data_IF_678989744115
#
_entry.id   IF_678989744115
#
_cell.length_a   1.000
_cell.length_b   1.000
_cell.length_c   1.000
_cell.angle_alpha   90.00
_cell.angle_beta   90.00
_cell.angle_gamma   90.00
#
_symmetry.space_group_name_H-M   'P 1'
#
loop_
_entity.id
_entity.type
_entity.pdbx_description
1 polymer ?
#
# COMPACT_ATOMS: atom_id res chain seq x y z
N UNK A 1 -18.34 17.18 4.85
CA UNK A 1 -17.90 16.05 4.56
C UNK A 1 -17.58 15.52 3.27
N UNK A 2 -16.25 15.13 3.23
CA UNK A 2 -15.52 15.12 1.74
C UNK A 2 -16.39 13.92 1.20
N UNK A 3 -16.92 13.15 1.87
CA UNK A 3 -17.46 11.88 1.42
C UNK A 3 -18.66 12.51 0.20
N UNK A 4 -19.42 13.23 0.49
CA UNK A 4 -20.12 14.03 -0.36
C UNK A 4 -19.50 13.69 -2.08
N UNK A 5 -18.31 14.05 -2.39
CA UNK A 5 -18.07 14.55 -3.49
C UNK A 5 -17.52 13.03 -4.24
N UNK A 6 -16.76 12.18 -3.51
CA UNK A 6 -16.36 10.72 -3.64
C UNK A 6 -17.25 9.59 -4.01
N UNK A 7 -18.26 9.80 -2.85
CA UNK A 7 -19.33 8.81 -2.62
C UNK A 7 -19.88 8.65 -3.96
N UNK A 8 -20.51 9.21 -5.10
CA UNK A 8 -21.39 9.12 -5.69
C UNK A 8 -20.55 8.63 -7.19
N UNK A 9 -19.03 9.32 -7.29
CA UNK A 9 -18.20 8.09 -8.01
C UNK A 9 -17.89 6.67 -7.62
N UNK A 10 -17.72 6.41 -6.45
CA UNK A 10 -17.52 5.35 -5.92
C UNK A 10 -18.78 4.28 -5.82
N UNK A 11 -19.71 4.71 -5.69
CA UNK A 11 -21.24 4.21 -6.30
C UNK A 11 -21.58 3.99 -7.70
N UNK A 12 -21.60 4.94 -8.72
CA UNK A 12 -21.21 4.83 -9.62
C UNK A 12 -20.34 3.41 -10.54
N UNK A 13 -19.12 3.92 -10.08
CA UNK A 13 -17.88 3.06 -10.54
C UNK A 13 -18.34 1.51 -9.86
N UNK A 14 -19.02 1.66 -8.95
CA UNK A 14 -19.22 0.10 -8.44
C UNK A 14 -20.36 -0.42 -8.82
N UNK A 15 -22.01 -0.06 -9.17
CA UNK A 15 -22.96 -0.23 -10.31
C UNK A 15 -22.42 -0.16 -11.57
N UNK A 16 -21.51 0.47 -12.32
CA UNK A 16 -20.89 -0.20 -13.57
C UNK A 16 -19.94 -0.89 -13.60
N UNK A 17 -18.95 -1.67 -11.92
CA UNK A 17 -18.39 -3.26 -11.89
C UNK A 17 -19.47 -4.05 -12.04
N UNK A 18 -20.47 -3.69 -11.17
CA UNK A 18 -21.35 -4.82 -11.19
C UNK A 18 -22.10 -5.19 -12.09
N UNK A 19 -22.70 -4.33 -13.03
CA UNK A 19 -22.95 -4.39 -14.19
C UNK A 19 -22.31 -5.20 -15.25
N UNK A 20 -21.24 -4.69 -15.18
CA UNK A 20 -20.81 -5.24 -16.53
C UNK A 20 -20.45 -7.18 -15.62
N UNK A 21 -19.79 -7.54 -14.16
CA UNK A 21 -20.12 -8.58 -13.98
C UNK A 21 -21.02 -9.75 -14.08
N UNK A 22 -22.00 -8.83 -14.04
CA UNK A 22 -23.69 -9.11 -14.47
C UNK A 22 -23.49 -9.77 -15.99
N UNK A 23 -23.65 -9.56 -16.44
CA UNK A 23 -23.20 -9.15 -17.72
C UNK A 23 -22.05 -10.32 -18.45
N UNK A 24 -20.81 -10.02 -17.86
CA UNK A 24 -20.11 -11.20 -18.01
C UNK A 24 -20.83 -12.56 -17.54
N UNK A 25 -20.94 -12.39 -16.21
CA UNK A 25 -21.65 -14.07 -15.58
C UNK A 25 -22.46 -14.82 -16.60
N UNK A 26 -23.82 -13.88 -17.14
CA UNK A 26 -24.77 -14.01 -17.91
C UNK A 26 -24.63 -14.33 -18.41
N UNK A 27 -23.56 -13.56 -19.67
CA UNK A 27 -23.32 -13.59 -21.40
C UNK A 27 -23.06 -15.46 -21.35
N UNK A 28 -24.42 -15.83 -22.36
CA UNK A 28 -24.23 -17.27 -23.08
C UNK A 28 -23.71 -17.26 -24.79
N UNK A 29 -22.82 -17.72 -24.79
CA UNK A 29 -21.89 -17.72 -26.45
C UNK A 29 -22.87 -18.96 -27.02
N UNK A 30 -23.15 -19.22 -28.32
CA UNK A 30 -23.42 -19.89 -29.08
C UNK A 30 -22.09 -20.92 -29.77
N UNK A 31 -22.23 -22.29 -29.22
CA UNK A 31 -21.14 -23.21 -29.45
C UNK A 31 -21.89 -23.83 -29.90
N UNK A 32 -21.35 -25.36 -30.84
CA UNK A 32 -21.65 -26.20 -31.44
C UNK A 32 -21.13 -27.69 -30.71
N UNK A 33 -22.14 -28.14 -29.79
CA UNK A 33 -21.58 -29.29 -28.96
C UNK A 33 -22.15 -30.47 -29.99
N UNK A 34 -21.01 -31.42 -29.61
CA UNK A 34 -21.85 -32.59 -30.52
C UNK A 34 -22.45 -33.65 -29.32
N UNK A 35 -23.74 -34.25 -30.10
CA UNK A 35 -24.56 -34.51 -28.84
C UNK A 35 -24.50 -35.95 -29.18
N UNK A 36 -24.15 -36.25 -29.77
CA UNK A 36 -24.01 -37.90 -30.04
C UNK A 36 -23.24 -38.28 -31.37
N UNK A 37 -23.36 -39.37 -31.77
CA UNK A 37 -22.65 -40.19 -32.99
C UNK A 37 -23.81 -40.72 -33.78
N UNK A 38 -24.17 -40.75 -35.07
CA UNK A 38 -25.49 -41.11 -35.57
C UNK A 38 -25.22 -42.56 -36.09
N UNK A 39 -25.60 -43.85 -35.44
CA UNK A 39 -25.55 -45.23 -35.34
C UNK A 39 -25.35 -45.53 -36.59
N UNK A 40 -26.02 -44.98 -37.75
CA UNK A 40 -26.19 -45.46 -39.16
C UNK A 40 -24.99 -45.26 -40.17
N UNK A 41 -24.68 -43.45 -40.08
CA UNK A 41 -23.71 -43.06 -40.97
C UNK A 41 -21.99 -42.82 -40.21
N UNK A 42 -21.97 -42.92 -38.86
CA UNK A 42 -20.90 -42.52 -37.79
C UNK A 42 -20.66 -41.26 -37.95
N UNK A 43 -21.42 -40.17 -38.20
CA UNK A 43 -21.20 -38.56 -38.07
C UNK A 43 -21.78 -37.97 -36.74
N UNK A 44 -20.94 -37.14 -36.31
CA UNK A 44 -21.12 -36.70 -35.58
C UNK A 44 -22.29 -35.72 -35.33
N UNK A 45 -23.25 -35.72 -34.58
CA UNK A 45 -24.48 -34.91 -34.21
C UNK A 45 -24.13 -33.65 -34.10
N UNK A 46 -24.29 -32.74 -34.67
CA UNK A 46 -23.68 -31.19 -34.15
C UNK A 46 -25.23 -30.58 -33.76
N UNK A 47 -25.14 -30.12 -32.34
CA UNK A 47 -26.47 -29.32 -32.23
C UNK A 47 -26.12 -27.68 -31.74
N UNK A 48 -26.43 -26.65 -32.17
CA UNK A 48 -25.80 -25.06 -31.45
C UNK A 48 -26.23 -25.29 -30.36
N UNK A 49 -26.16 -24.98 -28.78
CA UNK A 49 -26.25 -24.95 -27.62
C UNK A 49 -25.46 -23.48 -26.89
N UNK A 50 -26.88 -23.02 -26.03
CA UNK A 50 -26.23 -21.61 -25.96
C UNK A 50 -25.44 -21.63 -23.90
N UNK A 51 -24.09 -21.86 -24.42
CA UNK A 51 -23.16 -22.12 -23.11
C UNK A 51 -22.86 -20.55 -22.54
N UNK A 52 -22.87 -21.00 -21.04
CA UNK A 52 -21.96 -19.95 -20.76
C UNK A 52 -20.41 -19.23 -20.78
N UNK A 53 -20.82 -18.40 -20.56
CA UNK A 53 -18.70 -18.17 -21.50
C UNK A 53 -18.02 -18.26 -19.97
N UNK A 54 -18.49 -18.30 -19.09
CA UNK A 54 -17.59 -18.56 -17.82
C UNK A 54 -18.36 -19.99 -17.20
N UNK A 55 -17.66 -21.30 -16.88
CA UNK A 55 -18.01 -22.28 -16.67
C UNK A 55 -18.49 -22.46 -15.32
N UNK A 56 -19.44 -23.19 -15.04
CA UNK A 56 -20.21 -22.98 -13.38
C UNK A 56 -19.31 -23.48 -11.99
N UNK A 57 -18.52 -23.99 -12.61
CA UNK A 57 -17.12 -24.37 -11.72
C UNK A 57 -16.46 -23.19 -11.21
N UNK A 58 -15.82 -22.41 -12.50
CA UNK A 58 -15.04 -21.58 -12.22
C UNK A 58 -15.83 -20.32 -11.53
N UNK A 59 -17.47 -20.23 -11.43
CA UNK A 59 -18.13 -19.17 -11.02
C UNK A 59 -18.06 -19.48 -9.24
N UNK A 60 -18.40 -20.79 -9.30
CA UNK A 60 -18.08 -21.35 -7.68
C UNK A 60 -16.68 -21.16 -7.34
N UNK A 61 -16.37 -21.36 -8.09
CA UNK A 61 -15.11 -20.70 -6.97
C UNK A 61 -14.64 -19.68 -6.73
N UNK A 62 -14.80 -18.66 -7.43
CA UNK A 62 -14.95 -17.34 -7.44
C UNK A 62 -15.63 -17.09 -6.32
N UNK A 63 -16.87 -17.13 -6.29
CA UNK A 63 -17.49 -17.20 -4.95
C UNK A 63 -17.33 -17.39 -3.59
N UNK A 64 -16.56 -18.37 -3.78
CA UNK A 64 -15.91 -19.23 -2.49
C UNK A 64 -14.76 -18.24 -1.92
N UNK A 65 -14.00 -17.94 -3.13
CA UNK A 65 -13.00 -17.59 -2.94
C UNK A 65 -13.25 -15.98 -2.47
N UNK A 66 -14.62 -15.28 -3.01
CA UNK A 66 -14.51 -14.00 -2.22
C UNK A 66 -15.48 -13.97 -1.04
N UNK A 67 -16.08 -15.07 -0.80
CA UNK A 67 -16.68 -15.33 0.30
C UNK A 67 -15.66 -15.36 1.61
N UNK A 68 -14.72 -15.91 1.50
CA UNK A 68 -13.27 -16.25 2.07
C UNK A 68 -12.91 -14.98 2.57
N UNK A 69 -12.42 -14.06 1.31
CA UNK A 69 -11.99 -12.61 1.51
C UNK A 69 -12.65 -11.90 2.49
N UNK A 70 -14.22 -12.21 2.23
CA UNK A 70 -15.20 -11.10 3.04
C UNK A 70 -14.89 -11.75 4.90
N UNK A 71 -14.64 -13.29 5.10
CA UNK A 71 -14.74 -13.09 6.06
C UNK A 71 -13.22 -12.95 6.66
N UNK A 72 -12.11 -12.90 6.08
CA UNK A 72 -10.65 -12.96 6.74
C UNK A 72 -11.34 -10.90 6.76
N UNK A 73 -11.58 -10.29 5.78
CA UNK A 73 -11.74 -8.54 5.84
C UNK A 73 -12.67 -8.16 6.81
N UNK A 74 -13.77 -9.48 7.51
CA UNK A 74 -14.85 -9.12 8.38
C UNK A 74 -14.32 -8.80 10.08
N UNK A 75 -12.53 -9.37 10.03
CA UNK A 75 -11.73 -9.47 11.33
C UNK A 75 -11.71 -8.06 11.45
N UNK A 76 -11.66 -6.90 10.86
CA UNK A 76 -11.42 -5.47 11.07
C UNK A 76 -12.91 -4.62 11.35
N UNK A 77 -13.80 -5.53 11.30
CA UNK A 77 -15.03 -4.26 11.89
C UNK A 77 -14.68 -5.32 13.51
N UNK A 78 -14.35 -6.43 14.35
CA UNK A 78 -14.09 -6.68 15.13
C UNK A 78 -13.21 -5.86 16.07
N UNK A 79 -11.76 -5.41 15.22
CA UNK A 79 -11.03 -4.39 15.64
C UNK A 79 -12.19 -2.71 16.36
N UNK A 80 -12.87 -2.51 15.33
CA UNK A 80 -13.62 -1.51 15.94
C UNK A 80 -14.32 -1.26 16.89
N UNK A 81 -14.96 -2.34 16.91
CA UNK A 81 -16.31 -2.99 18.34
C UNK A 81 -15.46 -3.39 19.28
N UNK A 82 -14.07 -3.87 18.88
CA UNK A 82 -13.44 -3.77 20.31
C UNK A 82 -13.05 -2.42 20.94
N UNK A 83 -12.05 -1.78 19.93
CA UNK A 83 -11.94 -0.33 20.29
C UNK A 83 -12.90 0.47 21.18
N UNK A 84 -14.33 0.47 20.41
CA UNK A 84 -15.31 1.18 20.74
C UNK A 84 -15.57 0.81 22.38
N UNK A 85 -15.53 -0.31 23.00
CA UNK A 85 -15.61 -0.71 23.97
C UNK A 85 -14.58 -0.47 25.38
N UNK A 86 -13.87 0.75 24.72
CA UNK A 86 -12.35 1.08 25.90
C UNK A 86 -11.54 0.26 26.38
N UNK A 87 -10.99 -0.92 25.87
CA UNK A 87 -10.19 -1.88 26.00
C UNK A 87 -8.97 -0.77 27.12
N UNK A 88 -8.40 -1.22 28.41
CA UNK A 88 -7.07 -0.95 29.26
C UNK A 88 -5.77 -0.48 27.86
N UNK A 89 -5.61 -0.89 26.69
CA UNK A 89 -4.34 -0.89 25.78
C UNK A 89 -5.82 -1.01 24.53
N UNK A 90 -5.78 0.10 24.35
CA UNK A 90 -6.31 0.62 22.81
C UNK A 90 -5.47 1.45 21.95
N UNK A 91 -4.79 0.77 21.26
CA UNK A 91 -3.49 1.42 20.63
C UNK A 91 -3.97 2.26 19.41
N UNK A 92 -4.21 3.73 19.38
CA UNK A 92 -4.58 4.39 18.51
C UNK A 92 -6.12 4.42 18.10
N UNK A 93 -6.95 3.95 19.24
CA UNK A 93 -8.46 3.97 19.44
C UNK A 93 -9.01 4.20 17.94
N UNK A 94 -8.98 2.95 17.38
CA UNK A 94 -9.88 2.42 15.74
C UNK A 94 -11.51 2.22 16.05
N UNK A 95 -12.11 3.06 16.34
CA UNK A 95 -13.61 3.42 17.13
C UNK A 95 -14.29 3.75 15.66
N UNK A 96 -13.44 4.67 14.47
CA UNK A 96 -14.40 5.02 13.59
C UNK A 96 -13.81 4.49 12.15
N UNK A 97 -14.44 5.22 11.10
CA UNK A 97 -13.43 4.35 10.03
C UNK A 97 -12.08 5.72 10.13
N UNK A 98 -12.22 6.98 10.25
CA UNK A 98 -11.16 7.15 9.81
C UNK A 98 -9.89 6.75 10.91
N UNK A 99 -10.06 6.57 12.32
CA UNK A 99 -9.05 6.14 12.79
C UNK A 99 -8.37 4.90 12.73
N UNK A 100 -9.31 4.34 12.07
CA UNK A 100 -9.31 2.26 11.55
C UNK A 100 -8.32 2.78 10.41
N UNK A 101 -8.68 4.16 9.54
CA UNK A 101 -7.79 3.58 8.45
C UNK A 101 -6.14 4.67 8.88
N UNK A 102 -6.04 5.34 10.04
CA UNK A 102 -4.83 5.70 10.42
C UNK A 102 -4.31 4.60 10.80
N UNK A 103 -4.74 3.74 11.40
CA UNK A 103 -4.27 2.60 12.21
C UNK A 103 -3.65 1.72 11.11
N UNK A 104 -4.69 1.46 10.19
CA UNK A 104 -4.21 0.50 9.40
C UNK A 104 -2.67 0.71 8.24
N UNK A 105 -2.94 1.75 8.17
CA UNK A 105 -1.87 2.46 7.28
C UNK A 105 -0.69 3.01 7.48
N UNK A 106 -0.55 2.96 9.20
CA UNK A 106 0.22 3.22 10.29
C UNK A 106 0.79 4.17 10.12
N UNK A 107 0.10 5.51 10.14
CA UNK A 107 0.14 6.88 9.97
C UNK A 107 1.45 7.44 11.16
N UNK A 108 1.60 6.70 12.63
CA UNK A 108 1.99 6.42 13.55
C UNK A 108 3.86 7.00 13.06
N UNK A 109 3.73 5.84 12.20
CA UNK A 109 5.77 5.32 11.86
C UNK A 109 6.16 6.29 10.69
N UNK A 110 5.38 7.41 10.55
CA UNK A 110 5.80 8.07 9.22
C UNK A 110 5.11 7.42 7.79
N UNK A 111 5.23 8.51 6.82
CA UNK A 111 5.06 7.90 5.49
C UNK A 111 6.54 7.67 4.88
N UNK A 112 6.90 5.98 4.60
CA UNK A 112 7.68 6.07 3.44
C UNK A 112 7.73 5.65 2.34
N UNK A 113 8.66 6.40 1.14
CA UNK A 113 8.41 6.61 -0.16
C UNK A 113 8.53 5.08 -0.82
N UNK A 114 7.54 4.41 -1.55
CA UNK A 114 7.45 2.90 -1.90
C UNK A 114 7.42 3.02 -3.36
N UNK A 115 7.37 3.66 -4.39
CA UNK A 115 8.03 3.94 -5.96
C UNK A 115 8.73 4.91 -6.18
N UNK A 116 8.32 5.70 -6.12
CA UNK A 116 9.13 7.51 -6.38
C UNK A 116 9.36 8.22 -4.76
N UNK A 117 10.31 8.67 -4.49
CA UNK A 117 10.56 9.65 -3.51
C UNK A 117 11.91 10.47 -3.33
N UNK A 118 11.85 10.45 -2.47
CA UNK A 118 13.55 10.88 -1.90
C UNK A 118 14.48 10.08 -1.43
N UNK A 119 15.96 10.24 -1.71
CA UNK A 119 17.13 9.38 -1.16
C UNK A 119 17.32 10.04 0.35
N UNK A 120 18.10 9.41 1.06
CA UNK A 120 18.59 9.56 2.48
C UNK A 120 19.49 10.76 2.28
N UNK A 121 20.28 11.50 1.19
CA UNK A 121 20.80 12.90 1.10
C UNK A 121 19.74 13.49 0.20
N UNK A 122 18.60 13.49 -0.10
CA UNK A 122 18.04 14.21 -1.18
C UNK A 122 17.76 15.75 0.34
N UNK A 123 17.68 16.58 -0.24
CA UNK A 123 17.27 18.00 0.23
C UNK A 123 15.85 18.54 -0.05
N UNK A 124 15.59 19.49 1.06
CA UNK A 124 14.05 19.82 1.00
C UNK A 124 13.81 20.89 -0.08
N UNK A 125 13.08 20.72 -1.17
CA UNK A 125 13.20 22.09 -2.04
C UNK A 125 12.86 23.31 -0.97
N UNK A 126 13.25 24.42 -1.65
CA UNK A 126 13.14 25.46 -1.09
C UNK A 126 12.59 26.44 -1.75
N UNK A 127 11.62 27.65 -1.62
CA UNK A 127 11.37 28.72 -2.09
C UNK A 127 12.24 30.10 -1.06
N UNK A 128 12.32 31.09 -2.29
CA UNK A 128 12.10 32.11 -1.86
C UNK A 128 11.26 33.57 -1.64
N UNK A 129 10.84 33.76 -0.58
CA UNK A 129 9.47 34.35 0.05
C UNK A 129 10.08 35.76 0.55
N UNK A 130 10.43 36.73 -0.20
CA UNK A 130 10.69 37.92 0.17
C UNK A 130 12.14 37.66 0.48
N UNK A 131 12.76 37.96 1.83
CA UNK A 131 14.45 37.56 1.83
C UNK A 131 14.63 36.97 2.54
N UNK A 132 13.30 35.62 3.00
CA UNK A 132 13.31 34.20 3.71
C UNK A 132 13.42 32.96 2.64
N UNK A 133 13.99 32.00 3.17
CA UNK A 133 14.41 31.00 2.95
C UNK A 133 13.33 29.98 2.88
N UNK A 134 12.60 29.67 2.73
CA UNK A 134 11.33 28.45 3.12
C UNK A 134 11.27 27.42 2.76
N UNK A 135 10.95 26.24 2.63
CA UNK A 135 10.83 24.71 2.53
C UNK A 135 9.54 24.98 2.04
N UNK A 136 9.19 24.17 0.47
CA UNK A 136 8.42 24.31 0.20
C UNK A 136 7.67 23.29 0.42
N UNK A 137 6.00 22.62 0.84
CA UNK A 137 5.76 22.16 1.55
C UNK A 137 4.14 21.86 0.89
N UNK A 138 3.80 20.51 0.61
CA UNK A 138 2.53 19.96 -0.04
C UNK A 138 1.45 19.54 0.84
N UNK A 139 0.11 20.35 0.84
CA UNK A 139 -0.83 20.10 1.74
C UNK A 139 -1.09 18.28 1.03
N UNK A 140 -1.27 17.50 2.57
CA UNK A 140 -1.10 15.89 2.18
C UNK A 140 -3.23 16.07 3.11
N UNK A 141 -3.22 14.67 2.83
CA UNK A 141 -4.73 14.43 3.58
C UNK A 141 -4.80 15.11 4.78
N UNK A 142 -6.22 15.76 5.03
CA UNK A 142 -6.68 16.33 5.76
C UNK A 142 -7.38 14.97 7.16
N UNK A 143 -6.91 15.65 7.98
CA UNK A 143 -6.94 15.02 9.59
C UNK A 143 -8.37 15.19 9.74
N UNK A 144 -8.90 14.50 10.46
CA UNK A 144 -10.25 14.22 10.93
C UNK A 144 -10.49 14.33 12.57
N UNK A 145 -11.04 15.03 13.00
CA UNK A 145 -11.60 14.82 14.37
C UNK A 145 -12.87 14.57 14.68
N UNK A 146 -13.51 13.31 14.88
CA UNK A 146 -14.70 13.60 15.80
C UNK A 146 -15.22 15.23 16.68
N UNK A 147 -16.63 15.07 16.66
CA UNK A 147 -17.11 16.34 17.40
C UNK A 147 -17.57 15.91 18.40
N UNK A 148 -17.57 15.76 19.44
CA UNK A 148 -17.87 15.79 20.74
C UNK A 148 -19.73 16.15 20.44
N UNK A 149 -20.34 14.93 20.83
CA UNK A 149 -21.89 14.99 21.02
C UNK A 149 -22.38 15.70 22.38
N UNK A 150 -23.27 17.00 21.84
CA UNK A 150 -23.89 17.28 22.86
C UNK A 150 -25.21 16.92 23.15
N UNK A 151 -25.81 15.57 23.07
CA UNK A 151 -26.57 14.40 23.12
C UNK A 151 -26.40 13.33 22.62
N UNK A 152 -26.59 12.47 23.42
CA UNK A 152 -27.09 10.89 22.78
C UNK A 152 -27.63 10.42 21.50
N UNK A 153 -28.50 11.32 21.14
CA UNK A 153 -29.44 11.24 19.62
C UNK A 153 -28.25 11.95 18.52
N UNK A 154 -27.56 12.82 18.81
CA UNK A 154 -26.81 13.32 17.92
C UNK A 154 -25.75 12.30 16.86
N UNK A 155 -26.09 12.65 15.68
CA UNK A 155 -24.96 12.04 14.87
C UNK A 155 -23.86 12.49 14.94
N UNK A 156 -22.96 11.46 14.97
CA UNK A 156 -21.77 11.38 14.50
C UNK A 156 -21.33 12.72 12.95
N UNK A 157 -20.69 13.74 13.31
CA UNK A 157 -19.78 14.35 13.07
C UNK A 157 -18.77 14.52 13.05
N UNK A 158 -17.65 15.12 11.98
CA UNK A 158 -16.45 15.16 11.98
C UNK A 158 -15.89 16.65 11.28
N UNK A 159 -14.62 17.22 11.53
CA UNK A 159 -14.63 18.22 11.14
C UNK A 159 -12.65 18.41 10.73
N UNK A 160 -12.05 18.82 10.11
CA UNK A 160 -10.85 19.02 9.80
C UNK A 160 -10.18 19.89 10.44
N UNK A 161 -9.07 19.00 11.28
CA UNK A 161 -8.21 19.57 12.54
C UNK A 161 -7.06 20.38 12.30
N UNK A 162 -6.48 19.40 10.89
CA UNK A 162 -4.77 19.84 10.26
C UNK A 162 -5.14 19.30 8.61
N UNK A 163 -3.91 19.26 8.31
CA UNK A 163 -3.99 18.55 7.08
C UNK A 163 -2.19 18.03 7.05
N UNK A 164 -1.96 16.95 6.74
CA UNK A 164 -0.26 15.67 7.03
C UNK A 164 0.12 16.87 5.89
N UNK A 165 0.89 17.79 6.58
CA UNK A 165 1.60 18.49 5.16
C UNK A 165 3.27 17.82 4.91
N UNK A 166 3.35 17.44 3.68
CA UNK A 166 4.67 16.97 3.09
C UNK A 166 5.72 17.96 2.58
N UNK A 167 6.91 18.11 3.14
CA UNK A 167 7.85 18.73 2.25
C UNK A 167 8.13 18.13 1.22
N UNK A 168 8.51 19.08 -0.11
CA UNK A 168 8.94 18.74 -1.12
C UNK A 168 10.31 18.57 -1.41
N UNK A 169 10.93 17.42 -2.02
CA UNK A 169 12.40 17.08 -1.88
C UNK A 169 12.37 17.52 -3.44
N UNK A 170 13.79 18.56 -3.44
CA UNK A 170 14.58 18.31 -4.75
C UNK A 170 14.67 17.81 -5.63
N UNK A 171 15.34 16.39 -4.88
CA UNK A 171 16.34 15.37 -5.79
C UNK A 171 15.12 14.10 -5.04
N UNK A 172 14.33 13.46 -6.42
CA UNK A 172 13.76 12.33 -6.15
C UNK A 172 14.56 11.01 -7.03
N UNK A 173 14.24 10.19 -6.62
CA UNK A 173 14.60 8.81 -7.50
C UNK A 173 13.40 7.54 -7.64
N UNK A 174 13.59 6.57 -8.59
CA UNK A 174 12.27 5.66 -8.38
C UNK A 174 13.25 4.40 -7.31
N UNK A 175 11.79 4.15 -6.95
CA UNK A 175 12.31 2.88 -6.02
C UNK A 175 12.97 3.15 -4.96
N UNK A 176 12.98 4.00 -3.99
CA UNK A 176 14.10 5.08 -2.82
C UNK A 176 13.65 3.47 -2.09
N UNK A 177 14.90 2.68 -1.44
CA UNK A 177 15.30 1.79 -0.72
C UNK A 177 16.03 2.73 0.41
N UNK A 178 16.65 3.36 -0.11
CA UNK A 178 17.99 4.12 0.91
C UNK A 178 17.17 5.85 0.98
N UNK A 179 15.95 5.94 1.90
CA UNK A 179 15.24 6.82 2.18
C UNK A 179 15.09 8.10 3.17
N UNK A 180 16.12 7.37 4.17
CA UNK A 180 15.97 7.82 5.76
C UNK A 180 17.19 8.47 5.84
N UNK A 181 17.33 9.48 5.72
CA UNK A 181 18.44 10.63 6.31
C UNK A 181 18.71 10.45 7.72
N UNK A 182 18.00 9.77 9.02
CA UNK A 182 18.66 9.29 9.97
C UNK A 182 19.19 7.97 9.85
N UNK A 183 19.38 7.48 8.70
CA UNK A 183 20.16 6.01 9.12
C UNK A 183 21.49 6.41 7.42
N UNK A 184 21.80 7.50 7.30
CA UNK A 184 22.37 7.62 6.15
C UNK A 184 23.98 6.77 6.69
N UNK A 185 24.75 7.46 8.04
CA UNK A 185 25.42 6.14 8.35
C UNK A 185 25.56 4.85 8.27
N UNK A 186 24.38 4.24 8.52
CA UNK A 186 24.06 2.50 8.58
C UNK A 186 24.28 2.28 6.75
N UNK A 187 23.48 2.69 6.09
CA UNK A 187 23.81 3.14 4.85
C UNK A 187 25.13 2.85 3.78
N UNK A 188 25.99 3.42 4.56
CA UNK A 188 26.87 3.69 3.57
C UNK A 188 28.41 2.73 4.72
N UNK A 189 28.11 2.22 5.89
CA UNK A 189 28.74 1.26 6.51
C UNK A 189 28.20 -0.49 5.78
N UNK A 190 26.90 -0.76 5.56
CA UNK A 190 26.19 -1.61 4.52
C UNK A 190 26.85 -1.76 3.29
N UNK A 191 27.06 -0.68 2.65
CA UNK A 191 27.19 -0.55 1.51
C UNK A 191 28.86 -0.88 1.10
N UNK A 192 29.45 -0.11 2.29
CA UNK A 192 31.16 0.24 2.07
C UNK A 192 31.41 1.17 1.44
N UNK A 193 30.25 2.35 1.33
CA UNK A 193 30.28 2.69 0.78
C UNK A 193 29.40 3.28 -0.42
N UNK A 194 29.13 4.55 -0.85
CA UNK A 194 28.05 4.85 -2.37
C UNK A 194 28.98 6.14 -2.42
N UNK A 195 28.91 4.84 -4.18
CA UNK A 195 29.70 6.29 -4.73
C UNK A 195 28.76 7.44 -5.59
N UNK A 196 27.75 7.20 -5.60
CA UNK A 196 26.52 8.25 -5.79
C UNK A 196 26.89 8.88 -7.58
N UNK A 197 25.96 9.85 -7.42
CA UNK A 197 26.07 11.07 -8.61
C UNK A 197 26.15 12.50 -8.22
N UNK A 198 27.19 13.29 -8.13
CA UNK A 198 26.67 14.87 -7.28
C UNK A 198 25.53 15.56 -8.62
N UNK A 199 25.03 15.78 -7.82
CA UNK A 199 23.47 16.65 -8.35
C UNK A 199 23.43 18.44 -7.99
N UNK A 200 23.35 19.47 -8.75
CA UNK A 200 23.56 20.56 -8.48
C UNK A 200 22.47 20.40 -7.29
N UNK A 201 22.32 21.59 -6.41
CA UNK A 201 21.07 22.07 -5.26
C UNK A 201 21.34 23.27 -5.10
N UNK A 202 20.56 24.15 -5.46
CA UNK A 202 20.19 25.54 -5.73
C UNK A 202 19.85 25.78 -3.92
N UNK A 203 20.34 26.16 -2.52
CA UNK A 203 19.93 27.23 -1.28
C UNK A 203 19.23 28.08 -1.43
N UNK A 204 18.45 28.80 -1.92
CA UNK A 204 18.19 30.30 -1.88
C UNK A 204 19.25 31.39 -3.01
N UNK A 205 19.70 30.47 -3.67
CA UNK A 205 20.86 31.35 -4.15
C UNK A 205 22.27 30.60 -3.88
N UNK A 206 22.60 29.94 -3.46
CA UNK A 206 24.14 28.92 -3.12
C UNK A 206 23.77 28.06 -3.41
N UNK A 207 23.98 27.93 -4.99
CA UNK A 207 24.69 26.69 -5.21
C UNK A 207 25.51 25.56 -4.58
N UNK A 208 25.03 24.21 -4.04
CA UNK A 208 25.83 23.30 -3.35
C UNK A 208 26.04 21.83 -4.25
N UNK A 209 26.39 21.15 -3.57
CA UNK A 209 26.65 19.68 -4.76
C UNK A 209 26.05 19.01 -3.90
N UNK A 210 25.17 17.92 -4.41
CA UNK A 210 24.34 16.90 -3.50
C UNK A 210 24.81 15.64 -3.80
N UNK A 211 25.77 14.92 -3.48
CA UNK A 211 25.69 13.20 -3.65
C UNK A 211 24.58 12.54 -3.83
N UNK A 212 23.81 12.22 -4.70
CA UNK A 212 23.13 11.21 -4.61
C UNK A 212 23.10 10.05 -4.79
N UNK A 213 22.43 9.15 -4.28
CA UNK A 213 23.02 7.16 -4.51
C UNK A 213 22.59 7.11 -5.64
N UNK A 214 23.09 6.17 -6.76
CA UNK A 214 22.67 6.12 -7.85
C UNK A 214 21.65 4.31 -7.69
N UNK A 215 20.65 4.34 -8.87
CA UNK A 215 20.01 3.45 -8.78
C UNK A 215 20.06 2.41 -8.28
N UNK A 216 21.74 1.99 -9.12
CA UNK A 216 22.14 0.37 -8.98
C UNK A 216 22.40 0.42 -7.45
N UNK A 217 23.29 1.66 -6.54
CA UNK A 217 22.92 1.62 -5.06
C UNK A 217 22.23 1.21 -4.62
N UNK A 218 20.86 1.50 -4.33
CA UNK A 218 19.54 1.61 -4.37
C UNK A 218 18.74 0.24 -4.49
N UNK A 219 19.28 -0.94 -5.79
CA UNK A 219 18.64 -1.80 -5.65
C UNK A 219 19.70 -3.12 -5.14
N UNK A 220 21.49 -2.56 -4.89
CA UNK A 220 21.96 -3.41 -4.31
C UNK A 220 21.95 -3.74 -3.14
N UNK A 221 21.32 -2.81 -2.29
CA UNK A 221 21.01 -2.29 -0.79
C UNK A 221 19.88 -3.06 -1.10
N UNK A 222 18.73 -3.04 -1.80
CA UNK A 222 17.23 -3.77 -1.80
C UNK A 222 17.60 -5.23 -1.49
N UNK A 223 18.34 -5.75 -2.66
CA UNK A 223 18.73 -7.13 -2.62
C UNK A 223 19.90 -7.79 -1.66
N UNK A 224 20.78 -6.70 -1.09
CA UNK A 224 21.65 -7.16 -0.02
C UNK A 224 21.31 -7.11 1.37
N UNK A 225 20.58 -5.66 1.61
CA UNK A 225 20.06 -6.32 2.66
C UNK A 225 18.54 -6.63 3.01
N UNK A 226 17.84 -6.00 2.47
CA UNK A 226 16.45 -6.29 3.01
C UNK A 226 15.32 -7.70 2.07
N UNK A 227 16.54 -8.07 0.57
CA UNK A 227 16.28 -9.39 0.50
C UNK A 227 16.87 -10.18 1.62
N UNK A 228 18.20 -10.29 1.18
CA UNK A 228 18.89 -11.00 2.08
C UNK A 228 18.91 -11.35 3.45
N UNK A 229 19.57 -10.29 4.07
CA UNK A 229 19.84 -10.38 5.36
C UNK A 229 18.53 -9.82 6.23
N UNK A 230 18.05 -9.45 5.81
CA UNK A 230 16.17 -9.02 6.19
C UNK A 230 15.41 -9.97 6.10
N UNK A 231 15.08 -10.31 4.96
CA UNK A 231 14.12 -11.44 4.71
C UNK A 231 14.30 -12.76 4.11
N UNK A 232 15.33 -12.98 3.97
CA UNK A 232 16.21 -14.57 3.94
C UNK A 232 16.20 -15.27 4.78
N UNK A 233 16.75 -14.23 6.25
CA UNK A 233 17.51 -14.27 7.43
C UNK A 233 15.73 -14.61 8.57
N UNK A 234 14.72 -13.76 8.14
CA UNK A 234 13.70 -14.45 8.75
C UNK A 234 12.79 -15.64 8.42
N UNK A 235 12.80 -15.98 7.63
CA UNK A 235 12.46 -16.42 6.29
C UNK A 235 13.32 -18.07 7.22
N UNK A 236 14.12 -18.16 7.63
CA UNK A 236 15.14 -19.25 7.49
C UNK A 236 15.17 -19.75 8.90
N UNK A 237 14.81 -18.72 9.68
CA UNK A 237 14.15 -18.84 10.99
C UNK A 237 13.29 -19.95 11.29
N UNK A 238 12.44 -20.00 10.75
CA UNK A 238 11.57 -21.13 10.51
C UNK A 238 11.94 -22.26 10.81
N UNK A 239 13.20 -22.92 9.67
CA UNK A 239 13.86 -23.72 9.47
C UNK A 239 15.39 -23.94 9.99
N UNK A 240 16.18 -23.20 10.44
CA UNK A 240 17.37 -23.46 10.94
C UNK A 240 17.34 -22.99 12.66
N UNK A 241 16.42 -22.60 12.96
CA UNK A 241 16.61 -21.93 14.60
C UNK A 241 17.06 -20.26 14.53
N UNK A 242 17.63 -19.58 15.29
CA UNK A 242 17.92 -18.62 15.93
C UNK A 242 19.33 -18.82 16.78
N UNK A 243 20.27 -18.01 16.47
CA UNK A 243 21.83 -18.55 17.30
C UNK A 243 21.74 -17.37 18.11
N UNK A 244 21.11 -16.65 18.26
CA UNK A 244 20.64 -15.15 19.23
C UNK A 244 19.10 -14.72 19.75
N UNK A 245 19.25 -14.53 20.62
CA UNK A 245 17.68 -13.77 21.04
C UNK A 245 17.84 -12.18 20.66
N UNK A 246 18.91 -11.67 20.69
CA UNK A 246 19.03 -9.97 20.11
C UNK A 246 19.27 -10.18 18.53
N UNK A 247 18.61 -9.30 17.90
CA UNK A 247 18.85 -9.28 16.23
C UNK A 247 20.08 -8.83 15.87
N UNK A 248 21.10 -9.54 15.27
CA UNK A 248 22.03 -8.81 14.65
C UNK A 248 23.40 -9.00 15.44
N UNK A 249 23.29 -9.71 16.29
CA UNK A 249 24.24 -9.66 17.51
C UNK A 249 24.97 -11.54 17.09
N UNK A 250 24.60 -11.45 16.03
CA UNK A 250 25.34 -13.49 15.96
C UNK A 250 26.39 -13.00 15.57
N UNK A 251 27.03 -14.40 15.35
CA UNK A 251 28.39 -14.22 14.73
C UNK A 251 28.37 -14.16 12.80
N UNK A 252 29.10 -12.88 12.35
CA UNK A 252 29.01 -13.47 10.96
C UNK A 252 29.08 -14.68 9.86
N UNK A 253 29.27 -15.86 10.02
CA UNK A 253 29.56 -17.07 9.87
C UNK A 253 28.74 -18.07 9.85
N UNK A 254 27.57 -17.81 11.37
CA UNK A 254 26.35 -18.24 11.74
C UNK A 254 24.75 -17.52 12.04
N UNK A 255 24.98 -16.15 11.62
CA UNK A 255 24.28 -15.27 12.05
C UNK A 255 22.79 -14.91 11.26
#
# INVERSE_FOLDING_TARGET
IPFYGYGWTAAITGIIVLVILWFVLGYKRKQEVVTGVDESTGIAKKKMQLLPLISARVKNTALLCMLMLMIGYSSYALIVIRSSANPPMDQNSPEDIFTLGSYLSRDQYGDRPLFYGQAYTSQVALEVDGNMCKPVMKEGAPVYQRKEKASADEKDSYFVVSHKNKYIYAQNMLFPRMYSSAHAQAYEDWMGGVEGTEIPYDRCGESMMVKMPSQFDNIRFFLSYQCNFMYWRYFMWNFAGRQNDIQGNGEPEHG
#
